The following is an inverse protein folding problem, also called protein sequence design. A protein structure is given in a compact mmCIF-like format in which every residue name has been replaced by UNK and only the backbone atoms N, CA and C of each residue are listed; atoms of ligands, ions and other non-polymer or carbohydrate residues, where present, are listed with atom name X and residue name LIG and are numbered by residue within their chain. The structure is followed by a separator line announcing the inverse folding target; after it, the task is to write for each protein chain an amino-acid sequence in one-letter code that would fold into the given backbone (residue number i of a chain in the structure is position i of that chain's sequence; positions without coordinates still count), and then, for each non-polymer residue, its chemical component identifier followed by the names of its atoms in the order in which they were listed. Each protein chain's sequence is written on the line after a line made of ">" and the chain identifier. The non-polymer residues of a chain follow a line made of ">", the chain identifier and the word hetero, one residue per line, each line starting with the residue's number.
data_IF_165780585911
#
_entry.id   IF_165780585911
#
_cell.length_a   1.000
_cell.length_b   1.000
_cell.length_c   1.000
_cell.angle_alpha   90.00
_cell.angle_beta   90.00
_cell.angle_gamma   90.00
#
_symmetry.space_group_name_H-M   'P 1'
#
loop_
_entity.id
_entity.type
_entity.pdbx_description
1 polymer ?
#
# COMPACT_ATOMS: atom_id res chain seq x y z
N UNK A 1 4.70 13.95 -38.30
CA UNK A 1 4.55 12.96 -36.82
C UNK A 1 6.04 12.49 -36.95
N UNK A 2 6.62 12.72 -35.82
CA UNK A 2 7.69 11.81 -35.43
C UNK A 2 7.16 10.04 -34.97
N UNK A 3 8.55 9.58 -36.19
CA UNK A 3 8.31 8.37 -35.45
C UNK A 3 8.56 7.63 -34.45
N UNK A 4 7.76 6.64 -33.72
CA UNK A 4 7.66 6.27 -32.58
C UNK A 4 9.26 4.87 -31.97
N UNK A 5 9.50 5.16 -31.05
CA UNK A 5 10.76 4.75 -30.61
C UNK A 5 10.23 3.78 -29.51
N UNK A 6 10.18 2.66 -29.14
CA UNK A 6 9.50 2.52 -27.66
C UNK A 6 11.03 2.38 -27.17
N UNK A 7 11.46 2.54 -25.38
CA UNK A 7 12.29 2.30 -24.68
C UNK A 7 11.78 1.47 -23.61
N UNK A 8 11.75 0.24 -23.42
CA UNK A 8 11.61 -0.43 -22.02
C UNK A 8 12.40 -0.17 -21.10
N UNK A 9 12.34 -0.45 -20.36
CA UNK A 9 12.99 -0.48 -18.97
C UNK A 9 14.32 -2.00 -18.99
N UNK A 10 15.36 -1.76 -18.58
CA UNK A 10 16.33 -2.85 -18.63
C UNK A 10 16.25 -3.72 -17.37
N UNK A 11 15.74 -4.85 -17.57
CA UNK A 11 15.23 -5.79 -16.36
C UNK A 11 16.26 -6.81 -16.39
N UNK A 12 17.29 -6.84 -17.20
CA UNK A 12 17.99 -8.36 -17.38
C UNK A 12 18.54 -8.73 -16.71
N UNK A 13 18.71 -8.02 -15.72
CA UNK A 13 19.98 -8.22 -14.27
C UNK A 13 18.99 -8.16 -13.23
N UNK A 14 17.93 -8.51 -12.99
CA UNK A 14 16.99 -8.61 -12.00
C UNK A 14 16.52 -9.77 -12.16
N UNK A 15 17.01 -10.38 -10.57
CA UNK A 15 16.54 -11.55 -10.40
C UNK A 15 14.94 -11.81 -9.52
N UNK A 16 14.27 -12.54 -9.77
CA UNK A 16 12.62 -12.54 -8.44
C UNK A 16 13.51 -14.45 -7.59
N UNK A 17 12.83 -14.12 -6.33
CA UNK A 17 12.86 -14.69 -6.06
C UNK A 17 11.50 -15.86 -6.01
N UNK A 18 11.74 -17.10 -5.63
CA UNK A 18 11.07 -18.35 -6.07
C UNK A 18 9.63 -17.86 -5.15
N UNK A 19 9.49 -16.98 -4.18
CA UNK A 19 8.29 -16.71 -3.61
C UNK A 19 7.53 -15.34 -4.53
N UNK A 20 8.24 -14.52 -4.89
CA UNK A 20 8.27 -13.67 -6.21
C UNK A 20 7.49 -14.37 -7.76
N UNK A 21 8.11 -15.46 -7.65
CA UNK A 21 7.93 -16.45 -9.17
C UNK A 21 6.82 -17.06 -8.83
N UNK A 22 6.07 -17.55 -7.88
CA UNK A 22 4.72 -17.67 -7.33
C UNK A 22 3.84 -17.02 -7.83
N UNK A 23 3.96 -15.77 -7.47
CA UNK A 23 3.09 -14.52 -7.95
C UNK A 23 2.73 -14.02 -9.14
N UNK A 24 3.83 -14.90 -9.88
CA UNK A 24 3.93 -14.48 -11.34
C UNK A 24 2.41 -15.68 -11.97
N UNK A 25 2.23 -16.63 -11.16
CA UNK A 25 0.56 -17.52 -12.03
C UNK A 25 -0.55 -16.49 -11.40
N UNK A 26 -0.85 -16.23 -10.40
CA UNK A 26 -1.33 -15.26 -9.50
C UNK A 26 -1.92 -14.32 -10.16
N UNK A 27 -0.92 -13.35 -10.97
CA UNK A 27 -1.62 -12.31 -11.74
C UNK A 27 -1.56 -12.42 -13.28
N UNK A 28 -0.72 -13.63 -13.62
CA UNK A 28 -1.15 -14.01 -14.81
C UNK A 28 -2.49 -14.21 -15.37
N UNK A 29 -3.32 -15.50 -14.33
CA UNK A 29 -4.57 -16.05 -13.93
C UNK A 29 -5.30 -14.67 -13.73
N UNK A 30 -5.29 -13.79 -12.65
CA UNK A 30 -6.15 -12.19 -12.52
C UNK A 30 -6.39 -11.48 -13.94
N UNK A 31 -5.09 -11.48 -14.56
CA UNK A 31 -4.70 -10.42 -15.98
C UNK A 31 -5.77 -11.18 -17.10
N UNK A 32 -5.97 -12.76 -17.02
CA UNK A 32 -6.85 -13.53 -17.81
C UNK A 32 -8.31 -12.97 -17.35
N UNK A 33 -8.62 -13.60 -16.01
CA UNK A 33 -9.94 -12.58 -15.83
C UNK A 33 -10.43 -11.83 -16.00
N UNK A 34 -9.38 -10.45 -15.76
CA UNK A 34 -10.08 -9.31 -15.88
C UNK A 34 -10.26 -9.04 -17.52
N UNK A 35 -9.65 -9.30 -18.47
CA UNK A 35 -9.60 -9.92 -19.95
C UNK A 35 -10.92 -10.17 -20.11
N UNK A 36 -11.18 -11.46 -19.68
CA UNK A 36 -12.32 -12.25 -19.77
C UNK A 36 -13.55 -11.46 -19.49
N UNK A 37 -13.45 -11.03 -17.90
CA UNK A 37 -14.59 -9.92 -17.94
C UNK A 37 -15.06 -8.98 -18.85
N UNK A 38 -14.16 -8.17 -19.22
CA UNK A 38 -13.93 -7.39 -20.00
C UNK A 38 -14.94 -7.21 -21.16
N UNK A 39 -14.25 -8.31 -22.07
CA UNK A 39 -15.11 -9.11 -23.05
C UNK A 39 -15.93 -9.92 -22.86
N UNK A 40 -16.82 -10.51 -22.01
CA UNK A 40 -18.17 -10.64 -22.11
C UNK A 40 -18.75 -9.92 -21.56
N UNK A 41 -18.52 -8.87 -20.74
CA UNK A 41 -19.48 -7.21 -21.23
C UNK A 41 -19.49 -6.35 -21.85
N UNK A 42 -18.63 -6.46 -23.46
CA UNK A 42 -18.83 -6.28 -24.60
C UNK A 42 -19.73 -7.10 -25.38
N UNK A 43 -20.16 -8.24 -24.63
CA UNK A 43 -21.11 -9.56 -25.42
C UNK A 43 -20.07 -10.77 -26.58
N UNK A 44 -19.15 -10.62 -25.40
CA UNK A 44 -18.47 -11.59 -26.51
C UNK A 44 -18.86 -13.02 -25.57
N UNK A 45 -18.38 -13.95 -26.40
CA UNK A 45 -18.63 -15.70 -26.03
C UNK A 45 -17.73 -16.41 -26.25
N UNK A 46 -17.85 -17.62 -25.65
CA UNK A 46 -16.84 -18.58 -26.19
C UNK A 46 -17.08 -19.02 -27.54
N UNK A 47 -16.20 -19.42 -28.96
CA UNK A 47 -16.15 -20.03 -30.16
C UNK A 47 -14.80 -20.81 -30.22
N UNK A 48 -14.63 -22.01 -30.92
CA UNK A 48 -12.79 -22.90 -31.22
C UNK A 48 -12.40 -21.45 -32.19
N UNK A 49 -12.81 -20.94 -32.79
CA UNK A 49 -12.09 -19.74 -33.34
C UNK A 49 -12.53 -18.36 -33.03
N UNK A 50 -11.79 -17.69 -33.28
CA UNK A 50 -11.96 -15.81 -33.01
C UNK A 50 -12.69 -15.27 -34.17
N UNK A 51 -14.24 -14.39 -33.88
CA UNK A 51 -14.70 -13.90 -34.86
C UNK A 51 -15.48 -12.90 -34.74
N UNK A 52 -14.95 -12.05 -34.92
CA UNK A 52 -14.99 -10.37 -34.09
C UNK A 52 -16.51 -10.09 -34.26
N UNK A 53 -16.90 -10.55 -36.09
CA UNK A 53 -18.37 -9.90 -36.23
C UNK A 53 -19.00 -10.60 -35.42
N UNK A 54 -19.10 -12.32 -34.89
CA UNK A 54 -20.19 -12.75 -33.62
C UNK A 54 -19.50 -12.39 -32.20
N UNK A 55 -18.51 -11.88 -31.93
CA UNK A 55 -18.20 -11.39 -31.10
C UNK A 55 -17.43 -12.61 -30.09
N UNK A 56 -16.51 -13.91 -30.91
CA UNK A 56 -16.49 -14.71 -30.74
C UNK A 56 -14.82 -14.90 -30.08
N UNK A 57 -14.33 -15.61 -29.07
CA UNK A 57 -12.52 -15.83 -28.48
C UNK A 57 -12.54 -16.79 -28.47
N UNK A 58 -11.32 -17.65 -28.12
CA UNK A 58 -11.21 -19.25 -28.44
C UNK A 58 -10.71 -19.20 -26.90
N UNK A 59 -10.17 -18.04 -26.28
CA UNK A 59 -9.79 -17.92 -24.69
C UNK A 59 -10.34 -17.25 -24.03
N UNK A 60 -11.65 -17.60 -23.90
CA UNK A 60 -13.03 -17.38 -23.44
C UNK A 60 -13.44 -18.62 -22.56
N UNK A 61 -12.24 -18.95 -21.83
CA UNK A 61 -12.65 -20.29 -20.82
C UNK A 61 -11.68 -19.65 -19.46
N UNK A 62 -11.59 -20.45 -18.32
CA UNK A 62 -11.30 -20.04 -17.06
C UNK A 62 -9.77 -20.39 -18.02
N UNK A 63 -9.12 -19.68 -17.17
CA UNK A 63 -7.32 -20.07 -17.01
C UNK A 63 -6.62 -21.01 -17.30
N UNK A 64 -7.25 -21.55 -16.10
CA UNK A 64 -6.13 -23.12 -16.36
C UNK A 64 -6.87 -24.21 -17.29
N UNK A 65 -7.43 -23.76 -18.51
CA UNK A 65 -8.22 -24.87 -19.30
C UNK A 65 -7.61 -23.72 -20.71
N UNK A 66 -6.87 -23.09 -20.66
CA UNK A 66 -5.77 -22.27 -22.03
C UNK A 66 -4.97 -23.18 -22.71
N UNK A 67 -4.48 -22.98 -23.45
CA UNK A 67 -2.77 -23.67 -23.61
C UNK A 67 -2.07 -23.15 -23.31
N UNK A 68 -1.00 -24.12 -22.99
CA UNK A 68 0.85 -23.90 -22.18
C UNK A 68 0.99 -22.07 -22.64
N UNK A 69 0.67 -22.27 -24.01
CA UNK A 69 1.47 -20.78 -24.79
C UNK A 69 0.27 -19.54 -24.85
N UNK A 70 -0.46 -19.96 -24.22
CA UNK A 70 -1.56 -18.16 -23.94
C UNK A 70 -1.34 -17.84 -22.14
N UNK A 71 -0.82 -19.04 -21.95
CA UNK A 71 -0.70 -19.17 -20.40
C UNK A 71 0.46 -18.53 -20.30
N UNK A 72 1.51 -18.63 -20.88
CA UNK A 72 2.82 -18.10 -21.30
C UNK A 72 2.90 -16.66 -21.98
N UNK A 73 2.20 -16.09 -22.37
CA UNK A 73 2.09 -14.88 -22.78
C UNK A 73 1.57 -14.35 -21.01
N UNK A 74 0.83 -14.40 -21.02
CA UNK A 74 0.30 -13.74 -19.78
C UNK A 74 1.06 -13.94 -18.24
N UNK A 75 1.88 -15.00 -18.47
CA UNK A 75 3.04 -14.91 -17.90
C UNK A 75 4.16 -14.29 -17.86
N UNK A 76 4.69 -14.00 -19.23
CA UNK A 76 5.72 -13.17 -19.44
C UNK A 76 5.50 -11.67 -18.91
N UNK A 77 3.99 -11.29 -19.07
CA UNK A 77 3.31 -9.89 -19.24
C UNK A 77 3.71 -9.86 -17.08
N UNK A 78 3.49 -10.58 -16.63
CA UNK A 78 3.72 -10.91 -15.23
C UNK A 78 4.95 -10.51 -14.43
N UNK A 79 5.45 -11.54 -15.36
CA UNK A 79 7.12 -11.27 -14.73
C UNK A 79 8.10 -9.96 -15.11
N UNK A 80 7.33 -9.32 -16.31
CA UNK A 80 8.08 -8.32 -16.57
C UNK A 80 7.59 -7.37 -15.94
N UNK A 81 6.41 -7.19 -15.56
CA UNK A 81 5.79 -6.06 -14.22
C UNK A 81 6.47 -6.27 -13.00
N UNK A 82 7.11 -7.45 -12.64
CA UNK A 82 7.50 -7.80 -11.40
C UNK A 82 8.54 -7.41 -11.12
N UNK A 83 9.39 -7.49 -12.32
CA UNK A 83 10.77 -6.94 -12.49
C UNK A 83 10.74 -5.44 -12.46
N UNK A 84 10.34 -4.76 -12.97
CA UNK A 84 10.04 -3.74 -13.49
C UNK A 84 9.85 -2.99 -12.02
N UNK A 85 9.37 -3.61 -11.19
CA UNK A 85 8.62 -2.64 -9.52
C UNK A 85 10.22 -2.79 -8.97
N UNK A 86 10.67 -4.04 -8.74
CA UNK A 86 12.29 -4.36 -8.34
C UNK A 86 13.15 -3.73 -8.98
N UNK A 87 13.25 -3.28 -10.46
CA UNK A 87 14.32 -2.37 -10.92
C UNK A 87 13.55 -0.97 -10.78
N UNK A 88 12.89 -0.06 -10.10
CA UNK A 88 12.79 0.67 -9.39
C UNK A 88 13.07 0.62 -8.38
N UNK A 89 13.77 0.30 -7.17
CA UNK A 89 14.44 -0.20 -6.10
C UNK A 89 13.00 -0.75 -4.98
N UNK A 90 11.66 -0.97 -5.15
CA UNK A 90 10.54 -1.36 -4.34
C UNK A 90 11.41 -2.89 -4.07
N UNK A 91 10.53 -3.71 -3.09
CA UNK A 91 11.05 -4.90 -2.57
C UNK A 91 9.61 -5.82 -2.21
N UNK A 92 9.17 -7.07 -2.45
CA UNK A 92 8.27 -7.31 -2.74
C UNK A 92 8.59 -8.65 -1.74
N UNK A 93 7.37 -8.30 -0.29
CA UNK A 93 7.47 -9.26 0.93
C UNK A 93 6.64 -10.10 1.08
N UNK A 94 6.19 -11.32 0.93
CA UNK A 94 5.27 -12.14 0.94
C UNK A 94 4.79 -11.91 3.00
N UNK A 95 3.60 -11.45 3.40
CA UNK A 95 3.56 -11.12 4.68
C UNK A 95 3.65 -13.05 5.41
N UNK A 96 3.88 -13.45 6.03
CA UNK A 96 3.99 -14.93 6.39
C UNK A 96 2.88 -15.47 6.36
N UNK A 97 2.94 -16.81 5.63
CA UNK A 97 1.48 -17.18 5.24
C UNK A 97 0.92 -18.18 6.91
N UNK A 98 -0.06 -17.73 7.13
CA UNK A 98 -0.74 -17.53 8.40
C UNK A 98 -1.87 -16.81 8.70
N UNK A 99 -2.59 -17.13 8.82
CA UNK A 99 -4.03 -16.32 9.52
C UNK A 99 -3.47 -14.75 10.14
N UNK A 100 -2.34 -14.59 10.55
CA UNK A 100 -1.53 -13.09 10.88
C UNK A 100 -1.45 -12.51 9.47
N UNK A 101 -1.55 -12.49 8.52
CA UNK A 101 -1.16 -11.69 7.68
C UNK A 101 -2.36 -10.55 7.43
N UNK A 102 -3.82 -11.64 6.87
CA UNK A 102 -5.24 -10.81 6.85
C UNK A 102 -5.33 -9.89 8.42
N UNK A 103 -5.18 -10.97 9.42
CA UNK A 103 -5.05 -9.60 10.66
C UNK A 103 -4.31 -8.62 10.54
N UNK A 104 -2.68 -8.84 9.90
CA UNK A 104 -2.27 -7.47 10.06
C UNK A 104 -2.59 -6.61 8.67
N UNK A 105 -3.48 -7.21 7.56
CA UNK A 105 -4.05 -5.67 6.31
C UNK A 105 -5.28 -5.33 7.65
N UNK A 106 -6.37 -6.19 7.61
CA UNK A 106 -7.33 -5.57 8.55
C UNK A 106 -7.46 -4.69 9.65
N UNK A 107 -6.36 -4.89 10.65
CA UNK A 107 -5.51 -4.27 11.57
C UNK A 107 -5.32 -2.99 11.05
N UNK A 108 -4.44 -2.42 10.01
CA UNK A 108 -3.92 -1.06 9.25
C UNK A 108 -4.96 -0.77 8.65
N UNK A 109 -5.89 -1.47 8.27
CA UNK A 109 -7.25 -0.69 7.70
C UNK A 109 -7.90 0.04 8.46
N UNK A 110 -8.18 -0.79 9.49
CA UNK A 110 -8.69 -0.66 10.88
C UNK A 110 -7.58 1.37 11.75
N UNK A 111 -7.06 1.05 11.44
CA UNK A 111 -5.55 1.82 12.46
C UNK A 111 -5.84 3.55 11.16
N UNK A 112 -5.97 3.18 10.26
CA UNK A 112 -6.12 4.11 9.24
C UNK A 112 -7.52 5.11 9.13
N UNK A 113 -8.60 4.31 9.35
CA UNK A 113 -10.13 4.46 9.27
C UNK A 113 -9.97 5.43 10.98
N UNK A 114 -9.70 4.56 11.75
CA UNK A 114 -9.24 5.45 13.36
C UNK A 114 -8.51 6.68 12.98
N UNK A 115 -7.92 6.94 12.85
CA UNK A 115 -6.74 8.14 12.07
C UNK A 115 -7.37 9.02 11.49
N UNK A 116 -8.22 8.41 10.89
CA UNK A 116 -8.77 9.52 9.71
C UNK A 116 -9.96 10.16 10.73
N UNK A 117 -10.72 9.27 11.58
CA UNK A 117 -11.58 9.79 12.70
C UNK A 117 -11.43 10.46 13.45
N UNK A 118 -10.04 10.31 14.07
CA UNK A 118 -9.51 11.08 15.21
C UNK A 118 -9.53 12.36 14.09
N UNK A 119 -8.33 12.66 13.34
CA UNK A 119 -8.08 13.58 12.57
C UNK A 119 -9.40 14.72 12.35
N UNK A 120 -10.44 14.18 11.60
CA UNK A 120 -11.66 14.82 11.46
C UNK A 120 -12.28 15.49 13.16
N UNK A 121 -11.76 14.78 14.07
CA UNK A 121 -12.70 15.18 15.15
C UNK A 121 -11.59 16.77 16.12
N UNK A 122 -10.35 16.34 15.12
CA UNK A 122 -9.14 17.29 16.14
C UNK A 122 -9.71 19.18 14.72
N UNK A 123 -9.69 18.42 14.02
CA UNK A 123 -10.02 19.75 12.92
C UNK A 123 -11.15 19.97 12.82
N UNK A 124 -12.14 19.43 13.67
CA UNK A 124 -13.27 20.11 14.10
C UNK A 124 -13.36 21.28 15.32
N UNK A 125 -12.60 21.19 16.35
CA UNK A 125 -11.94 21.76 17.28
C UNK A 125 -11.33 23.03 17.28
N UNK A 126 -10.54 23.12 15.59
CA UNK A 126 -10.03 24.17 15.19
C UNK A 126 -10.18 25.72 15.11
N UNK A 127 -9.68 26.16 16.30
CA UNK A 127 -9.55 27.75 16.62
C UNK A 127 -10.74 27.95 17.63
N UNK A 128 -11.46 26.80 18.15
CA UNK A 128 -12.35 26.76 19.18
C UNK A 128 -12.00 26.68 20.33
N UNK A 129 -12.79 27.26 21.70
CA UNK A 129 -12.32 27.51 22.79
C UNK A 129 -12.08 25.83 23.39
N UNK A 130 -12.63 24.72 22.88
CA UNK A 130 -12.25 23.54 23.45
C UNK A 130 -11.36 22.80 22.73
N UNK A 131 -10.60 23.14 21.80
CA UNK A 131 -9.10 23.15 21.13
C UNK A 131 -8.05 22.44 22.21
N UNK A 132 -7.63 23.59 23.07
CA UNK A 132 -6.46 22.88 24.29
C UNK A 132 -7.11 21.80 24.70
N UNK A 133 -8.57 21.53 25.26
CA UNK A 133 -8.85 20.49 25.96
C UNK A 133 -8.97 18.95 24.88
N UNK A 134 -9.01 19.37 24.20
CA UNK A 134 -9.63 17.88 23.00
C UNK A 134 -8.38 17.75 22.24
N UNK A 135 -7.02 18.39 22.62
CA UNK A 135 -5.78 18.16 22.01
C UNK A 135 -5.49 16.88 23.41
N UNK A 136 -5.02 17.94 24.78
CA UNK A 136 -4.88 17.13 25.83
C UNK A 136 -5.17 15.65 25.90
N UNK A 137 -6.80 16.16 26.41
CA UNK A 137 -7.70 14.28 26.21
C UNK A 137 -7.05 13.54 25.56
N UNK A 138 -6.44 13.68 23.51
CA UNK A 138 -6.53 12.92 22.58
C UNK A 138 -5.12 12.41 23.13
N UNK A 139 -4.01 13.05 23.75
CA UNK A 139 -2.80 12.87 24.35
C UNK A 139 -2.87 11.77 25.24
N UNK A 140 -3.71 12.29 26.03
CA UNK A 140 -3.55 11.12 27.79
C UNK A 140 -4.26 10.24 27.75
N UNK A 141 -5.44 9.70 26.57
CA UNK A 141 -6.28 8.57 26.76
C UNK A 141 -5.68 7.98 25.34
N UNK A 142 -4.36 7.91 25.44
CA UNK A 142 -3.77 6.92 23.65
C UNK A 142 -2.93 5.99 24.42
N UNK A 143 -3.44 5.03 23.88
CA UNK A 143 -2.83 3.81 24.32
C UNK A 143 -1.17 3.80 22.45
N UNK A 144 -0.02 3.84 23.60
CA UNK A 144 1.08 3.44 23.00
C UNK A 144 1.24 2.25 22.21
N UNK A 145 0.12 1.39 22.69
CA UNK A 145 0.46 -0.14 21.71
C UNK A 145 -0.85 -0.35 20.64
N UNK A 146 -1.17 1.03 20.70
CA UNK A 146 -2.23 0.59 19.53
C UNK A 146 -1.33 1.60 17.57
N UNK A 147 -1.65 0.67 17.04
CA UNK A 147 -1.18 0.66 15.62
C UNK A 147 -1.11 2.36 14.98
N UNK A 148 -2.29 3.11 14.84
CA UNK A 148 -2.71 4.24 14.41
C UNK A 148 -1.71 5.02 15.46
N UNK A 149 -1.04 4.98 16.21
CA UNK A 149 -0.54 6.05 16.90
C UNK A 149 1.18 5.44 16.60
N UNK A 150 1.22 3.91 16.28
CA UNK A 150 2.68 3.94 15.87
C UNK A 150 3.43 4.06 14.39
N UNK A 151 2.25 3.96 13.21
CA UNK A 151 2.54 4.46 12.17
C UNK A 151 2.26 5.30 11.32
N UNK A 152 1.54 6.19 12.38
CA UNK A 152 0.69 7.57 11.79
C UNK A 152 1.84 8.94 12.50
N UNK A 153 2.91 9.51 11.50
CA UNK A 153 3.47 10.58 12.10
C UNK A 153 2.55 12.35 11.97
N UNK A 154 1.94 11.61 10.81
CA UNK A 154 0.93 12.94 10.71
C UNK A 154 0.14 13.41 11.99
N UNK A 155 -0.49 12.41 12.56
CA UNK A 155 -0.99 12.32 13.91
C UNK A 155 0.26 13.36 15.08
N UNK A 156 1.10 12.88 15.20
CA UNK A 156 2.30 13.48 15.98
C UNK A 156 2.38 15.06 15.30
N UNK A 157 2.63 15.25 14.14
CA UNK A 157 2.58 16.61 13.82
C UNK A 157 1.65 17.44 14.01
N UNK A 158 0.67 16.68 13.16
CA UNK A 158 -0.62 17.51 14.45
C UNK A 158 -0.61 17.97 15.19
N UNK A 159 -0.66 17.18 16.30
CA UNK A 159 -0.95 17.40 17.91
C UNK A 159 0.45 18.30 18.38
N UNK A 160 1.27 18.23 17.69
CA UNK A 160 2.64 18.70 18.28
C UNK A 160 2.58 20.53 17.53
N UNK A 161 2.31 20.78 16.51
CA UNK A 161 2.16 22.13 16.07
C UNK A 161 1.39 22.28 16.58
N UNK A 162 -0.17 22.33 16.95
CA UNK A 162 -1.78 22.55 17.40
C UNK A 162 -0.85 23.15 18.73
N UNK A 163 -0.43 21.98 19.55
CA UNK A 163 -0.25 21.91 20.99
C UNK A 163 0.53 23.55 20.98
N UNK A 164 2.20 23.09 20.10
CA UNK A 164 2.78 24.57 20.17
C UNK A 164 2.65 25.88 20.15
N UNK A 165 1.24 26.42 18.74
CA UNK A 165 0.49 27.66 18.71
C UNK A 165 -0.29 27.67 20.02
N UNK A 166 -1.16 27.19 20.58
CA UNK A 166 -1.28 27.47 22.13
C UNK A 166 -0.67 27.21 23.46
N UNK A 167 1.18 27.28 22.91
CA UNK A 167 1.54 27.66 24.52
C UNK A 167 1.72 26.57 24.82
N UNK A 168 1.16 24.97 24.90
CA UNK A 168 1.94 23.87 25.44
C UNK A 168 3.34 23.41 24.96
N UNK A 169 3.99 24.08 24.47
CA UNK A 169 5.60 23.61 23.94
C UNK A 169 6.28 22.57 24.41
N UNK A 170 6.40 22.67 26.09
CA UNK A 170 6.36 21.21 26.70
C UNK A 170 6.04 20.01 26.47
N UNK A 171 4.39 19.89 26.08
CA UNK A 171 3.84 18.48 25.58
C UNK A 171 3.98 18.39 24.34
N UNK A 172 4.41 19.51 23.36
CA UNK A 172 4.50 19.92 21.53
C UNK A 172 5.71 18.81 21.57
N UNK A 173 6.82 18.96 22.53
CA UNK A 173 8.34 18.49 22.15
C UNK A 173 7.78 16.71 22.90
N UNK A 174 7.20 16.88 23.71
CA UNK A 174 7.08 15.15 24.47
C UNK A 174 6.14 14.13 23.68
N UNK A 175 5.38 15.23 22.54
CA UNK A 175 4.69 14.04 21.55
C UNK A 175 5.75 14.04 20.28
N UNK A 176 6.55 14.69 20.12
CA UNK A 176 7.56 14.58 19.11
C UNK A 176 8.90 13.50 19.71
N UNK A 177 8.92 13.43 21.34
CA UNK A 177 9.89 12.53 21.67
C UNK A 177 9.27 11.15 21.04
N UNK A 178 8.48 11.25 21.94
CA UNK A 178 7.65 9.65 21.75
C UNK A 178 7.38 9.25 19.80
N UNK A 179 7.25 10.02 19.34
CA UNK A 179 7.18 9.59 17.89
C UNK A 179 8.50 9.21 17.39
N UNK A 180 10.06 10.20 17.39
CA UNK A 180 11.01 9.52 17.04
C UNK A 180 11.23 8.80 17.83
N UNK A 181 10.63 8.19 19.51
CA UNK A 181 11.26 6.98 20.29
C UNK A 181 10.37 5.30 19.49
N UNK A 182 9.46 6.36 18.43
CA UNK A 182 9.15 4.61 17.93
C UNK A 182 10.15 3.23 17.50
N UNK A 183 10.21 2.14 17.82
CA UNK A 183 11.26 0.84 17.55
C UNK A 183 9.95 -0.11 16.41
N UNK A 184 10.65 -0.38 15.49
CA UNK A 184 9.94 -1.30 15.03
C UNK A 184 10.91 -2.35 14.41
N UNK A 185 10.64 -3.69 14.30
CA UNK A 185 11.76 -4.79 14.04
C UNK A 185 11.00 -5.05 12.70
N UNK A 186 12.08 -4.91 11.69
CA UNK A 186 11.83 -5.45 10.38
C UNK A 186 13.45 -6.34 10.30
N UNK A 187 13.22 -7.47 9.42
CA UNK A 187 14.00 -8.44 9.41
C UNK A 187 15.42 -8.54 10.55
N UNK A 188 14.71 -8.78 11.27
CA UNK A 188 15.83 -8.70 13.06
C UNK A 188 16.58 -7.56 13.16
N UNK A 189 16.34 -6.15 12.73
CA UNK A 189 16.81 -5.45 12.54
C UNK A 189 15.90 -4.30 13.54
N UNK A 190 16.46 -3.53 14.23
CA UNK A 190 15.61 -2.41 15.13
C UNK A 190 15.67 -0.96 13.85
N UNK A 191 14.10 -0.81 13.87
CA UNK A 191 14.18 0.53 13.00
C UNK A 191 13.29 1.38 13.64
N UNK A 192 13.95 3.17 13.71
CA UNK A 192 13.13 3.86 14.26
C UNK A 192 12.20 4.27 12.30
N UNK A 193 11.14 4.22 12.64
CA UNK A 193 10.52 4.57 11.26
C UNK A 193 10.66 6.25 10.79
N UNK A 194 10.56 6.97 12.19
CA UNK A 194 10.13 8.30 12.15
C UNK A 194 11.61 9.01 12.11
N UNK A 195 12.42 8.68 12.30
CA UNK A 195 13.79 9.05 13.08
C UNK A 195 14.43 10.10 11.62
N UNK A 196 14.53 10.10 10.73
CA UNK A 196 14.52 11.13 9.44
C UNK A 196 13.48 12.67 9.26
N UNK A 197 12.33 12.02 10.30
CA UNK A 197 11.44 13.17 9.33
C UNK A 197 11.54 14.45 10.49
N UNK A 198 11.28 15.20 9.40
CA UNK A 198 12.09 16.72 9.18
C UNK A 198 11.06 17.66 10.04
N UNK A 199 9.73 17.14 9.79
CA UNK A 199 8.64 18.15 10.36
C UNK A 199 8.49 18.03 11.54
N UNK A 200 8.71 16.67 11.92
CA UNK A 200 8.73 16.39 13.63
C UNK A 200 9.75 16.97 14.66
N UNK A 201 11.21 16.90 13.50
CA UNK A 201 12.42 17.56 14.28
C UNK A 201 12.28 19.17 14.13
N UNK A 202 11.65 19.76 13.27
CA UNK A 202 11.38 21.22 13.28
C UNK A 202 10.82 21.33 14.45
N UNK A 203 10.31 20.80 15.49
CA UNK A 203 9.41 21.37 16.71
C UNK A 203 10.48 20.84 18.15
N UNK A 204 11.61 20.18 17.77
CA UNK A 204 12.27 19.77 18.90
C UNK A 204 12.77 20.76 19.48
#
# INVERSE_FOLDING_TARGET
>A
MSTYHPQPRDTSGVQLSEDILKLTELLAEHNHEIWAQQRISEGWTFGPQRDDAKKKHPGLVPYGKLTDSERQYDRNTALEALKVIIACGSRIVPLATGGVAENVLSQRERARADLAELLARLCAVLGTKEELSELLKTWSTRNDDDLMWQLSPELHRHLSRRLLKLGAALLAKEVVRTALGYEITVDQEKQHPWAKDVELRQIQ
#
